data_IF_333897100889
#
_entry.id   IF_333897100889
#
_cell.length_a   1.000
_cell.length_b   1.000
_cell.length_c   1.000
_cell.angle_alpha   90.00
_cell.angle_beta   90.00
_cell.angle_gamma   90.00
#
_symmetry.space_group_name_H-M   'P 1'
#
loop_
_entity.id
_entity.type
_entity.pdbx_description
1 polymer ?
#
# COMPACT_ATOMS: atom_id res chain seq x y z
N UNK A 1 25.11 -8.15 9.92
CA UNK A 1 23.89 -8.82 9.43
C UNK A 1 23.48 -9.74 10.58
N UNK A 2 22.08 -9.44 10.96
CA UNK A 2 21.17 -10.83 11.78
C UNK A 2 20.40 -11.19 10.63
N UNK A 3 21.04 -12.81 10.62
CA UNK A 3 20.12 -14.04 9.94
C UNK A 3 18.84 -13.49 10.30
N UNK A 4 18.25 -13.68 8.85
CA UNK A 4 16.82 -13.69 8.91
C UNK A 4 16.32 -15.74 9.02
N UNK A 5 16.36 -15.95 10.38
CA UNK A 5 15.22 -17.00 9.88
C UNK A 5 14.42 -17.52 9.37
N UNK A 6 14.37 -18.47 8.85
CA UNK A 6 13.31 -19.52 8.30
C UNK A 6 11.97 -19.51 9.36
N UNK A 7 11.76 -18.22 9.63
CA UNK A 7 10.34 -17.96 10.49
C UNK A 7 9.09 -17.54 9.77
N UNK A 8 8.23 -18.08 9.18
CA UNK A 8 6.82 -17.31 8.60
C UNK A 8 7.41 -15.56 8.87
N UNK A 9 7.45 -15.12 7.89
CA UNK A 9 6.91 -13.47 8.12
C UNK A 9 5.31 -13.71 8.83
N UNK A 10 5.10 -13.25 10.11
CA UNK A 10 4.08 -12.94 11.07
C UNK A 10 3.90 -11.31 10.54
N UNK A 11 2.49 -11.24 9.96
CA UNK A 11 1.75 -10.35 9.45
C UNK A 11 1.51 -9.35 11.44
N UNK A 12 2.09 -8.46 11.17
CA UNK A 12 1.67 -7.24 12.80
C UNK A 12 0.59 -6.14 12.40
N UNK A 13 -0.49 -5.90 12.75
CA UNK A 13 -1.08 -5.17 12.75
C UNK A 13 -0.81 -3.55 12.46
N UNK A 14 -0.82 -2.50 12.00
CA UNK A 14 -0.81 -1.59 11.47
C UNK A 14 -1.36 -0.52 11.45
N UNK A 15 -1.62 0.76 10.99
CA UNK A 15 -2.45 2.03 10.74
C UNK A 15 -3.48 1.76 9.71
N UNK A 16 -3.01 1.95 8.40
CA UNK A 16 -3.44 1.31 7.50
C UNK A 16 -3.07 0.27 6.77
N UNK A 17 -4.45 -0.04 6.64
CA UNK A 17 -4.37 -2.00 6.25
C UNK A 17 -3.72 -1.85 4.42
N UNK A 18 -3.14 -1.51 3.69
CA UNK A 18 -2.69 -1.28 2.21
C UNK A 18 -1.39 -1.34 2.30
N UNK A 19 -0.86 -0.50 3.56
CA UNK A 19 0.78 0.06 3.87
C UNK A 19 1.49 -1.26 4.81
N UNK A 20 0.48 -1.66 5.72
CA UNK A 20 0.61 -3.31 6.13
C UNK A 20 1.11 -4.49 5.49
N UNK A 21 0.10 -4.26 4.45
CA UNK A 21 0.41 -5.40 3.90
C UNK A 21 1.58 -5.27 2.88
N UNK A 22 1.86 -4.01 2.11
CA UNK A 22 3.23 -3.96 1.31
C UNK A 22 4.52 -4.37 2.27
N UNK A 23 4.45 -3.76 3.50
CA UNK A 23 5.05 -3.97 4.80
C UNK A 23 5.47 -5.44 4.45
N UNK A 24 4.77 -6.39 5.06
CA UNK A 24 4.90 -7.70 5.13
C UNK A 24 4.84 -8.40 3.89
N UNK A 25 4.55 -8.23 1.95
CA UNK A 25 5.42 -8.72 1.13
C UNK A 25 6.70 -8.20 1.04
N UNK A 26 6.73 -6.81 1.64
CA UNK A 26 8.59 -6.85 1.29
C UNK A 26 9.05 -7.56 2.43
N UNK A 27 9.02 -7.47 3.75
CA UNK A 27 9.45 -8.01 4.68
C UNK A 27 9.56 -9.60 4.23
N UNK A 28 8.52 -10.18 3.46
CA UNK A 28 8.41 -11.85 3.29
C UNK A 28 9.66 -11.78 2.10
N UNK A 29 9.80 -10.96 1.09
CA UNK A 29 10.91 -10.68 0.33
C UNK A 29 12.66 -10.70 0.83
N UNK A 30 12.59 -10.35 2.14
CA UNK A 30 13.72 -10.29 3.20
C UNK A 30 14.21 -8.55 3.21
N UNK A 31 12.99 -7.61 2.48
CA UNK A 31 13.21 -6.13 2.24
C UNK A 31 12.77 -5.64 3.34
N UNK A 32 13.64 -4.80 4.35
CA UNK A 32 12.49 -4.48 5.65
C UNK A 32 12.43 -2.77 5.47
N UNK A 33 11.42 -2.75 5.73
CA UNK A 33 10.83 -1.43 5.33
C UNK A 33 9.80 -1.06 6.39
N UNK A 34 10.06 0.15 7.07
CA UNK A 34 8.92 0.27 8.30
C UNK A 34 7.49 0.91 7.24
N UNK A 35 6.24 0.38 7.94
CA UNK A 35 4.79 0.78 7.16
C UNK A 35 4.81 2.27 6.76
N UNK A 36 5.24 2.87 7.52
CA UNK A 36 5.38 4.62 7.10
C UNK A 36 6.51 4.31 5.82
N UNK A 37 7.29 3.99 5.26
CA UNK A 37 7.60 4.23 4.32
C UNK A 37 7.06 3.54 3.36
N UNK A 38 6.32 2.29 3.35
CA UNK A 38 5.66 1.96 2.49
C UNK A 38 4.71 2.84 2.23
N UNK A 39 4.09 3.36 3.44
CA UNK A 39 2.68 4.39 2.92
C UNK A 39 3.38 5.81 2.23
N UNK A 40 4.73 6.20 2.08
CA UNK A 40 5.18 7.08 1.87
C UNK A 40 5.51 6.80 0.08
N UNK A 41 5.97 5.62 0.02
CA UNK A 41 5.75 5.08 -1.58
C UNK A 41 4.34 4.87 -2.35
N UNK A 42 3.79 4.36 -1.62
CA UNK A 42 2.48 4.89 -2.20
C UNK A 42 1.74 6.12 -2.51
N UNK A 43 2.44 6.99 -2.49
CA UNK A 43 2.07 8.12 -2.80
C UNK A 43 1.77 9.44 -1.43
N UNK A 44 1.70 8.04 -0.54
CA UNK A 44 1.31 8.97 0.98
C UNK A 44 -0.48 9.36 1.27
N UNK A 45 -0.70 10.73 1.59
CA UNK A 45 -2.16 10.85 1.70
C UNK A 45 -2.22 11.78 0.58
N UNK A 46 -3.69 10.95 0.10
CA UNK A 46 -4.36 11.59 -1.29
C UNK A 46 -5.69 11.72 -0.78
N UNK A 47 -6.30 12.76 -1.71
CA UNK A 47 -7.40 13.32 -1.33
C UNK A 47 -7.92 13.19 -3.56
N UNK A 48 -9.04 12.71 -3.76
CA UNK A 48 -9.35 12.48 -4.38
C UNK A 48 -10.90 13.07 -4.73
N UNK A 49 -11.23 13.75 -5.18
CA UNK A 49 -12.68 14.30 -5.68
C UNK A 49 -13.35 13.83 -6.76
N UNK A 50 -14.30 13.14 -6.51
CA UNK A 50 -15.18 12.53 -7.30
C UNK A 50 -16.67 13.34 -7.52
N UNK A 51 -17.22 13.99 -8.36
CA UNK A 51 -18.07 13.94 -8.89
C UNK A 51 -19.41 13.49 -9.77
N UNK A 52 -19.79 12.38 -8.68
CA UNK A 52 -20.31 11.61 -9.46
C UNK A 52 -22.39 12.39 -10.03
N UNK A 53 -22.70 12.03 -11.01
CA UNK A 53 -23.78 12.58 -12.32
C UNK A 53 -25.12 12.39 -11.26
N UNK A 54 -25.13 11.55 -10.56
CA UNK A 54 -26.75 11.14 -9.65
C UNK A 54 -26.47 11.48 -8.66
N UNK A 55 -25.31 12.07 -7.33
CA UNK A 55 -25.27 11.79 -6.05
C UNK A 55 -25.84 13.35 -5.62
N UNK A 56 -26.66 13.55 -4.96
CA UNK A 56 -27.27 14.70 -4.31
C UNK A 56 -26.71 14.84 -3.06
N UNK A 57 -26.03 14.23 -2.54
CA UNK A 57 -25.55 14.58 -1.09
C UNK A 57 -24.12 13.88 -1.14
N UNK A 58 -23.19 15.15 -1.15
CA UNK A 58 -21.75 15.32 -0.54
C UNK A 58 -21.73 14.45 0.49
N UNK A 59 -20.72 13.50 0.60
CA UNK A 59 -20.01 12.58 1.17
C UNK A 59 -18.36 12.11 1.28
N UNK A 60 -17.88 12.00 2.39
CA UNK A 60 -16.43 11.87 2.52
C UNK A 60 -16.39 10.09 2.81
N UNK A 61 -15.59 9.23 2.09
CA UNK A 61 -14.75 7.80 2.18
C UNK A 61 -13.66 7.73 2.78
N UNK A 62 -13.28 7.16 3.75
CA UNK A 62 -11.68 6.96 4.32
C UNK A 62 -11.50 6.06 3.74
N UNK A 63 -11.02 5.42 2.78
CA UNK A 63 -10.63 4.29 1.92
C UNK A 63 -8.92 4.98 1.69
N UNK A 64 -8.31 3.70 0.61
CA UNK A 64 -6.70 4.18 0.56
C UNK A 64 -6.89 4.89 -1.06
N UNK A 65 -5.61 5.62 -0.93
CA UNK A 65 -5.30 6.21 -2.33
C UNK A 65 -5.77 5.50 -3.67
N UNK A 66 -6.27 6.13 -4.54
CA UNK A 66 -6.35 5.20 -6.05
C UNK A 66 -4.75 4.88 -6.38
N UNK A 67 -4.62 3.64 -7.30
CA UNK A 67 -3.55 3.15 -7.36
C UNK A 67 -2.30 2.79 -6.61
N UNK A 68 -2.67 3.02 -4.63
CA UNK A 68 -1.79 2.71 -4.05
C UNK A 68 -0.67 2.08 -4.59
N UNK A 69 -0.56 0.71 -4.40
CA UNK A 69 0.31 -0.31 -4.39
C UNK A 69 0.88 -0.23 -6.35
N UNK A 70 0.13 0.02 -7.20
CA UNK A 70 0.97 0.46 -8.16
C UNK A 70 1.77 1.51 -8.35
N UNK A 71 1.41 3.03 -7.62
CA UNK A 71 2.76 3.73 -6.73
C UNK A 71 3.69 3.14 -6.75
N UNK A 72 3.50 2.00 -5.45
CA UNK A 72 4.69 1.60 -4.59
C UNK A 72 5.57 0.96 -5.32
N UNK A 73 5.45 0.39 -6.29
CA UNK A 73 6.20 -0.40 -7.72
C UNK A 73 7.09 1.06 -8.54
N UNK A 74 5.91 1.18 -8.78
CA UNK A 74 6.03 2.19 -10.06
C UNK A 74 7.98 3.20 -9.07
N UNK A 75 7.38 3.97 -7.62
CA UNK A 75 8.04 4.35 -7.42
C UNK A 75 9.96 3.54 -7.09
N UNK A 76 9.62 2.12 -6.81
CA UNK A 76 10.72 1.40 -7.10
C UNK A 76 11.16 1.13 -7.78
N UNK A 77 11.32 2.06 -9.32
CA UNK A 77 11.21 0.93 -10.54
C UNK A 77 11.09 -0.08 -11.45
N UNK A 78 9.77 -0.53 -10.39
CA UNK A 78 9.41 -2.26 -10.83
C UNK A 78 8.48 -2.46 -11.50
N UNK A 79 8.26 -2.62 -13.01
CA UNK A 79 6.82 -2.61 -14.15
C UNK A 79 6.10 -3.17 -13.29
N UNK A 80 4.87 -2.89 -13.27
CA UNK A 80 3.36 -3.30 -12.39
C UNK A 80 2.34 -3.65 -13.33
N UNK A 81 1.72 -4.43 -13.22
CA UNK A 81 0.31 -4.37 -13.75
C UNK A 81 -0.26 -5.50 -12.76
N UNK A 82 -1.51 -4.38 -13.13
CA UNK A 82 -3.15 -6.00 -12.41
C UNK A 82 -3.47 -6.87 -13.84
N UNK A 83 -3.54 -8.11 -13.25
CA UNK A 83 -4.29 -9.27 -14.19
C UNK A 83 -5.62 -9.80 -13.54
N UNK A 84 -6.22 -9.84 -14.71
CA UNK A 84 -7.75 -10.29 -14.35
C UNK A 84 -7.89 -11.88 -14.56
N UNK A 85 -8.46 -12.45 -13.52
CA UNK A 85 -8.26 -13.98 -13.81
C UNK A 85 -9.57 -14.33 -13.84
#
# INVERSE_FOLDING_TARGET
MSKISDDRVCHRSGNHCGSTAIRDLFEFHGILMSEAMCFGLGGGLGVTYFKAPLEKIPYIVHVRSMNYEQRVFENLGIPFSWSTF
#
